data_IF_881229614167
#
_entry.id   IF_881229614167
#
_cell.length_a   1.000
_cell.length_b   1.000
_cell.length_c   1.000
_cell.angle_alpha   90.00
_cell.angle_beta   90.00
_cell.angle_gamma   90.00
#
_symmetry.space_group_name_H-M   'P 1'
#
loop_
_entity.id
_entity.type
_entity.pdbx_description
1 polymer ?
#
# COMPACT_ATOMS: atom_id res chain seq x y z
N UNK A 1 -7.06 -14.61 -26.87
CA UNK A 1 -6.83 -14.38 -25.58
C UNK A 1 -8.18 -13.77 -25.14
N UNK A 2 -9.42 -14.18 -24.40
CA UNK A 2 -10.65 -13.30 -24.45
C UNK A 2 -10.62 -12.51 -23.37
N UNK A 3 -10.11 -10.98 -23.61
CA UNK A 3 -10.08 -9.96 -22.44
C UNK A 3 -11.19 -10.24 -21.89
N UNK A 4 -11.78 -10.95 -20.61
CA UNK A 4 -12.94 -10.38 -19.97
C UNK A 4 -13.12 -9.62 -19.21
N UNK A 5 -13.85 -8.63 -19.52
CA UNK A 5 -14.02 -7.24 -18.84
C UNK A 5 -14.05 -6.99 -17.37
N UNK A 6 -13.18 -6.64 -16.91
CA UNK A 6 -12.74 -6.20 -15.64
C UNK A 6 -14.15 -5.83 -15.07
N UNK A 7 -14.72 -6.62 -13.84
CA UNK A 7 -15.80 -6.38 -13.14
C UNK A 7 -15.54 -5.59 -11.56
N UNK A 8 -15.26 -4.46 -12.18
CA UNK A 8 -14.68 -3.26 -10.69
C UNK A 8 -15.71 -3.56 -9.59
N UNK A 9 -16.78 -3.18 -9.66
CA UNK A 9 -17.98 -3.64 -8.54
C UNK A 9 -17.47 -5.23 -7.59
N UNK A 10 -17.62 -6.26 -8.20
CA UNK A 10 -17.52 -7.50 -7.93
C UNK A 10 -15.55 -7.36 -6.85
N UNK A 11 -14.91 -6.54 -7.64
CA UNK A 11 -13.83 -6.44 -7.10
C UNK A 11 -14.06 -5.94 -5.85
N UNK A 12 -14.15 -4.52 -5.68
CA UNK A 12 -14.72 -3.57 -4.93
C UNK A 12 -15.76 -4.79 -3.55
N UNK A 13 -16.22 -5.05 -4.16
CA UNK A 13 -17.32 -6.04 -2.91
C UNK A 13 -16.63 -6.83 -2.64
N UNK A 14 -15.78 -7.77 -3.13
CA UNK A 14 -15.22 -9.18 -2.85
C UNK A 14 -13.79 -8.89 -1.71
N UNK A 15 -12.85 -7.99 -2.08
CA UNK A 15 -11.76 -7.37 -1.75
C UNK A 15 -11.70 -5.75 -1.14
N UNK A 16 -11.68 -4.20 -1.87
CA UNK A 16 -11.56 -3.41 -1.63
C UNK A 16 -12.54 -2.94 -0.47
N UNK A 17 -13.40 -3.20 -0.62
CA UNK A 17 -14.43 -2.95 0.28
C UNK A 17 -14.97 -3.47 1.65
N UNK A 18 -13.92 -4.40 2.29
CA UNK A 18 -13.89 -5.07 3.61
C UNK A 18 -13.23 -4.45 4.21
N UNK A 19 -13.57 -4.63 5.53
CA UNK A 19 -13.18 -3.98 6.67
C UNK A 19 -11.29 -4.53 6.74
N UNK A 20 -10.68 -5.19 5.98
CA UNK A 20 -9.35 -5.04 6.36
C UNK A 20 -8.08 -4.15 5.14
N UNK A 21 -8.71 -4.27 3.92
CA UNK A 21 -8.58 -3.26 2.93
C UNK A 21 -8.56 -2.52 3.08
N UNK A 22 -10.04 -1.61 4.28
CA UNK A 22 -10.29 -0.36 4.45
C UNK A 22 -8.96 0.47 5.83
N UNK A 23 -9.15 -0.78 6.54
CA UNK A 23 -8.02 -0.26 7.42
C UNK A 23 -6.57 -0.34 6.56
N UNK A 24 -6.27 -1.02 6.05
CA UNK A 24 -4.49 -1.38 5.49
C UNK A 24 -4.40 0.12 4.35
N UNK A 25 -5.36 0.24 3.91
CA UNK A 25 -5.88 1.72 3.05
C UNK A 25 -5.54 3.09 4.18
N UNK A 26 -6.42 2.88 5.40
CA UNK A 26 -5.69 3.80 6.05
C UNK A 26 -4.65 4.11 6.65
N UNK A 27 -3.89 2.82 6.94
CA UNK A 27 -2.67 2.70 7.42
C UNK A 27 -1.81 3.01 6.70
N UNK A 28 -1.98 3.16 5.21
CA UNK A 28 -0.94 3.50 4.15
C UNK A 28 -0.97 5.18 4.39
N UNK A 29 -2.25 5.50 4.56
CA UNK A 29 -2.48 7.20 4.12
C UNK A 29 -1.63 7.94 5.44
N UNK A 30 -1.95 7.05 6.51
CA UNK A 30 -1.33 7.51 7.66
C UNK A 30 0.23 7.93 7.63
N UNK A 31 0.62 6.21 6.99
CA UNK A 31 2.17 6.55 6.97
C UNK A 31 2.75 7.32 5.97
N UNK A 32 1.88 7.82 4.67
CA UNK A 32 2.44 8.84 4.27
C UNK A 32 2.48 10.20 4.82
N UNK A 33 1.07 10.38 5.50
CA UNK A 33 0.88 11.53 6.59
C UNK A 33 2.41 11.91 7.34
N UNK A 34 2.51 11.04 8.19
CA UNK A 34 3.61 10.89 8.94
C UNK A 34 4.96 11.27 8.45
N UNK A 35 5.88 10.59 7.09
CA UNK A 35 6.68 10.95 6.30
C UNK A 35 6.44 12.47 6.04
N UNK A 36 5.37 13.35 6.09
CA UNK A 36 5.33 14.48 5.60
C UNK A 36 5.41 14.38 3.71
N UNK A 37 5.35 13.38 3.12
CA UNK A 37 5.61 13.09 2.12
C UNK A 37 3.77 14.22 0.91
N UNK A 38 4.24 15.12 0.53
CA UNK A 38 2.96 15.88 -0.31
C UNK A 38 2.86 15.37 -1.70
N UNK A 39 1.24 15.56 -2.18
CA UNK A 39 0.90 15.47 -3.73
C UNK A 39 1.28 15.62 -4.28
N UNK A 40 2.43 14.91 -5.11
CA UNK A 40 3.38 15.36 -6.25
C UNK A 40 4.61 14.81 -5.85
N UNK A 41 5.08 14.01 -5.15
CA UNK A 41 6.34 13.76 -4.39
C UNK A 41 6.81 11.99 -4.99
N UNK A 42 7.72 12.45 -5.79
CA UNK A 42 8.26 11.10 -6.33
C UNK A 42 8.07 9.69 -5.93
N UNK A 43 8.67 10.01 -4.32
CA UNK A 43 8.80 9.11 -3.22
C UNK A 43 7.50 8.42 -2.74
N UNK A 44 7.60 7.26 -2.22
CA UNK A 44 6.40 6.19 -1.65
C UNK A 44 7.01 5.88 -0.68
N UNK A 45 6.05 5.77 0.59
CA UNK A 45 6.24 5.17 1.90
C UNK A 45 5.89 3.72 1.64
N UNK A 46 7.46 3.07 2.07
CA UNK A 46 7.45 1.30 2.03
C UNK A 46 7.34 1.00 3.37
N UNK A 47 6.73 -0.16 3.87
CA UNK A 47 6.78 -0.76 5.06
C UNK A 47 7.58 -2.11 4.93
N UNK A 48 8.69 -1.46 5.78
CA UNK A 48 9.77 -2.73 5.68
C UNK A 48 9.50 -4.28 5.77
N UNK A 49 8.61 -4.71 6.75
CA UNK A 49 7.62 -5.48 6.77
C UNK A 49 6.25 -5.05 6.35
N UNK A 50 6.03 -5.45 5.26
CA UNK A 50 4.39 -5.36 4.29
C UNK A 50 3.03 -5.35 5.49
N UNK A 51 1.97 -4.78 5.78
CA UNK A 51 0.81 -4.63 6.34
C UNK A 51 0.04 -6.28 6.11
N UNK A 52 0.05 -6.58 4.82
CA UNK A 52 -0.18 -7.91 4.76
C UNK A 52 0.46 -8.85 5.30
N UNK A 53 1.64 -8.80 6.10
CA UNK A 53 2.22 -9.79 6.70
C UNK A 53 2.93 -9.28 8.41
N UNK A 54 1.33 -8.79 8.68
CA UNK A 54 1.21 -7.80 9.81
C UNK A 54 2.52 -7.07 10.30
N UNK A 55 3.09 -6.16 8.99
CA UNK A 55 3.52 -4.77 9.17
C UNK A 55 2.62 -3.82 9.90
N UNK A 56 3.50 -2.77 10.60
CA UNK A 56 2.46 -1.60 11.43
C UNK A 56 3.07 -0.20 10.86
N UNK A 57 2.23 0.52 11.11
CA UNK A 57 2.94 2.35 11.06
C UNK A 57 4.23 2.45 11.32
N UNK A 58 4.83 2.03 13.37
CA UNK A 58 5.54 2.48 13.98
C UNK A 58 6.79 2.58 12.68
N UNK A 59 7.92 3.84 12.99
CA UNK A 59 8.63 4.88 12.16
C UNK A 59 9.84 3.62 12.28
N UNK A 60 10.21 2.35 12.70
CA UNK A 60 11.01 1.44 12.56
C UNK A 60 10.88 0.85 11.21
N UNK A 61 9.59 0.69 10.92
CA UNK A 61 9.09 -0.08 10.25
C UNK A 61 8.74 0.50 8.47
N UNK A 62 8.93 2.24 8.58
CA UNK A 62 7.99 3.07 7.27
C UNK A 62 10.01 3.72 6.69
N UNK A 63 10.04 3.64 5.49
CA UNK A 63 11.15 4.60 4.87
C UNK A 63 10.34 5.29 3.49
N UNK A 64 10.80 6.32 3.84
CA UNK A 64 10.77 7.07 2.36
C UNK A 64 11.74 6.18 0.73
N UNK A 65 10.72 5.85 0.09
CA UNK A 65 12.09 4.90 -1.40
C UNK A 65 11.51 5.70 -2.84
N UNK A 66 12.07 5.32 -3.46
CA UNK A 66 11.82 5.98 -5.18
C UNK A 66 10.44 4.79 -5.18
N UNK A 67 9.53 5.29 -6.28
CA UNK A 67 8.75 4.39 -6.86
C UNK A 67 9.12 2.88 -7.37
N UNK A 68 9.75 2.95 -8.42
CA UNK A 68 10.24 1.88 -8.82
C UNK A 68 10.74 0.84 -7.57
N UNK A 69 11.46 1.62 -5.89
CA UNK A 69 12.24 0.49 -5.14
C UNK A 69 10.85 -0.28 -4.69
N UNK A 70 10.29 0.80 -4.14
CA UNK A 70 8.87 0.29 -3.49
C UNK A 70 8.33 -0.37 -4.33
N UNK A 71 7.79 -0.57 -5.60
CA UNK A 71 7.36 -1.25 -6.55
C UNK A 71 7.34 -2.79 -6.60
N UNK A 72 8.80 -2.72 -7.25
CA UNK A 72 9.70 -3.73 -7.23
C UNK A 72 10.10 -4.64 -5.69
N UNK A 73 9.43 -4.02 -4.73
CA UNK A 73 10.11 -5.18 -3.46
C UNK A 73 8.09 -5.61 -3.41
N UNK A 74 6.94 -4.94 -3.25
CA UNK A 74 5.73 -5.30 -3.44
C UNK A 74 5.86 -5.69 -2.14
N UNK A 75 5.40 -7.06 -1.84
CA UNK A 75 4.43 -7.78 -0.55
C UNK A 75 6.37 -8.43 0.26
N UNK A 76 7.19 -8.56 -0.43
CA UNK A 76 8.19 -9.36 0.07
C UNK A 76 8.60 -8.43 1.48
N UNK A 77 9.01 -9.32 2.10
CA UNK A 77 9.85 -8.60 3.48
C UNK A 77 11.42 -7.98 2.84
N UNK A 78 12.07 -7.23 3.04
CA UNK A 78 13.66 -7.02 3.18
C UNK A 78 14.03 -6.91 4.37
#
# INVERSE_FOLDING_TARGET
MATKKRDYKKEYRDYHGTAEQRKNRSKRNQARKSMGLKVGDKREVDHKRPLSKGGGNGKSNLRAVSRATNRKKGNKSK
#
